data_IF_223347665973
#
_entry.id   IF_223347665973
#
_cell.length_a   1.000
_cell.length_b   1.000
_cell.length_c   1.000
_cell.angle_alpha   90.00
_cell.angle_beta   90.00
_cell.angle_gamma   90.00
#
_symmetry.space_group_name_H-M   'P 1'
#
loop_
_entity.id
_entity.type
_entity.pdbx_description
1 polymer ?
#
# COMPACT_ATOMS: atom_id res chain seq x y z
N UNK A 1 1.89 -7.53 -46.29
CA UNK A 1 1.20 -7.67 -45.25
C UNK A 1 2.25 -6.76 -44.03
N UNK A 2 1.97 -5.80 -43.27
CA UNK A 2 2.57 -5.82 -42.13
C UNK A 2 2.82 -6.83 -41.16
N UNK A 3 3.67 -6.98 -40.74
CA UNK A 3 3.66 -7.98 -39.29
C UNK A 3 3.16 -7.26 -38.48
N UNK A 4 1.98 -7.42 -37.82
CA UNK A 4 1.26 -7.26 -36.51
C UNK A 4 2.06 -7.24 -35.46
N UNK A 5 2.45 -6.48 -34.81
CA UNK A 5 3.30 -6.21 -33.75
C UNK A 5 2.92 -6.57 -32.53
N UNK A 6 3.03 -6.94 -31.03
CA UNK A 6 2.66 -6.85 -29.92
C UNK A 6 2.99 -5.93 -29.23
N UNK A 7 2.73 -5.55 -28.13
CA UNK A 7 3.48 -5.28 -27.02
C UNK A 7 2.82 -5.27 -25.65
N UNK A 8 3.84 -4.67 -24.58
CA UNK A 8 3.11 -4.47 -23.02
C UNK A 8 3.61 -3.08 -22.74
N UNK A 9 3.20 -1.91 -22.04
CA UNK A 9 3.82 -1.34 -21.38
C UNK A 9 3.41 -1.52 -19.83
N UNK A 10 4.83 -1.58 -19.06
CA UNK A 10 4.21 -1.58 -17.72
C UNK A 10 4.12 -0.19 -17.34
N UNK A 11 3.23 0.24 -16.20
CA UNK A 11 3.22 1.68 -16.06
C UNK A 11 3.63 1.70 -14.18
N UNK A 12 4.56 2.49 -14.10
CA UNK A 12 4.73 2.92 -12.77
C UNK A 12 4.34 4.39 -12.20
N UNK A 13 3.51 4.24 -11.30
CA UNK A 13 2.61 6.03 -11.45
C UNK A 13 3.19 5.89 -9.88
N UNK A 14 3.74 7.13 -9.23
CA UNK A 14 4.32 8.04 -8.01
C UNK A 14 3.24 8.21 -7.00
N UNK A 15 2.95 7.79 -5.80
CA UNK A 15 2.61 8.91 -4.48
C UNK A 15 2.45 10.04 -5.70
N UNK A 16 1.19 11.00 -5.42
CA UNK A 16 0.72 12.06 -5.95
C UNK A 16 1.28 12.09 -7.76
N UNK A 17 0.72 11.19 -8.36
CA UNK A 17 0.64 11.09 -9.87
C UNK A 17 -0.79 11.86 -9.87
N UNK A 18 -1.09 12.81 -10.74
CA UNK A 18 -2.08 13.94 -10.88
C UNK A 18 -3.20 12.51 -11.33
N UNK A 19 -4.49 12.65 -10.92
CA UNK A 19 -5.75 11.48 -12.15
C UNK A 19 -6.11 12.45 -12.58
N UNK A 20 -6.75 12.03 -14.12
CA UNK A 20 -7.70 12.68 -14.61
C UNK A 20 -8.97 12.42 -15.07
N UNK A 21 -9.82 12.74 -15.46
CA UNK A 21 -11.02 11.95 -16.23
C UNK A 21 -11.53 13.14 -17.32
N UNK A 22 -11.63 12.32 -18.58
CA UNK A 22 -12.15 13.23 -19.91
C UNK A 22 -11.05 14.00 -20.21
N UNK A 23 -9.87 14.04 -19.59
CA UNK A 23 -8.63 15.01 -20.46
C UNK A 23 -8.70 16.20 -18.87
N UNK A 24 -9.42 16.31 -17.87
CA UNK A 24 -9.38 17.54 -17.05
C UNK A 24 -8.99 16.47 -16.17
N UNK A 25 -7.89 17.68 -14.84
CA UNK A 25 -7.47 16.98 -13.86
C UNK A 25 -8.85 16.68 -12.97
N UNK A 26 -9.06 15.89 -12.25
CA UNK A 26 -9.57 15.24 -11.38
C UNK A 26 -9.84 16.77 -10.09
N UNK A 27 -10.78 16.71 -9.46
CA UNK A 27 -10.91 17.63 -7.68
C UNK A 27 -12.19 17.11 -7.37
N UNK A 28 -11.42 17.34 -6.00
CA UNK A 28 -12.46 16.77 -4.91
C UNK A 28 -12.64 18.25 -3.93
N UNK A 29 -13.68 18.53 -3.86
CA UNK A 29 -13.82 19.98 -3.07
C UNK A 29 -12.69 21.16 -3.92
N UNK A 30 -12.73 20.98 -4.18
CA UNK A 30 -11.02 22.12 -5.28
C UNK A 30 -10.38 22.31 -5.07
N UNK A 31 -9.45 20.27 -4.35
CA UNK A 31 -8.33 19.93 -4.60
C UNK A 31 -8.42 18.97 -5.25
N UNK A 32 -7.09 19.21 -6.26
CA UNK A 32 -6.64 17.83 -7.46
C UNK A 32 -6.22 16.65 -6.74
N UNK A 33 -6.92 15.78 -7.50
CA UNK A 33 -7.16 14.42 -6.77
C UNK A 33 -5.93 13.67 -7.58
N UNK A 34 -4.94 13.10 -6.84
CA UNK A 34 -3.59 12.63 -6.84
C UNK A 34 -3.52 10.94 -6.25
N UNK A 35 -2.77 9.98 -7.15
CA UNK A 35 -2.73 9.10 -6.39
C UNK A 35 -1.82 8.71 -5.01
N UNK A 36 -2.96 8.03 -4.16
CA UNK A 36 -2.40 8.00 -2.77
C UNK A 36 -0.88 7.27 -2.82
N UNK A 37 -1.19 5.55 -3.04
CA UNK A 37 0.13 5.06 -2.62
C UNK A 37 1.17 5.47 -3.91
N UNK A 38 0.63 5.85 -4.84
CA UNK A 38 0.66 5.40 -6.33
C UNK A 38 0.20 4.49 -6.77
N UNK A 39 0.72 4.07 -8.07
CA UNK A 39 -0.38 2.61 -8.80
C UNK A 39 0.60 1.68 -9.82
N UNK A 40 0.52 0.87 -10.03
CA UNK A 40 1.25 -0.12 -10.82
C UNK A 40 0.20 -0.97 -11.78
N UNK A 41 0.27 -0.79 -13.15
CA UNK A 41 -0.73 -1.53 -13.94
C UNK A 41 -0.48 -2.23 -15.31
N UNK A 42 -0.23 -2.80 -16.03
CA UNK A 42 0.02 -2.56 -17.47
C UNK A 42 -0.85 -2.59 -18.20
N UNK A 43 -0.41 -2.09 -20.36
CA UNK A 43 -1.32 -1.57 -21.11
C UNK A 43 -0.44 -2.61 -22.18
N UNK A 44 -1.50 -3.52 -22.88
CA UNK A 44 -1.08 -4.32 -24.02
C UNK A 44 -1.47 -3.85 -25.27
N UNK A 45 -1.20 -3.72 -26.29
CA UNK A 45 -1.21 -3.34 -27.66
C UNK A 45 -1.40 -4.39 -28.67
N UNK A 46 -1.63 -4.47 -29.45
CA UNK A 46 -1.49 -4.94 -30.68
C UNK A 46 -1.31 -4.23 -31.95
N UNK A 47 -1.04 -2.84 -31.94
CA UNK A 47 -0.20 -1.89 -32.89
C UNK A 47 -1.60 -1.36 -33.44
N UNK A 48 -3.14 -1.89 -33.18
CA UNK A 48 -4.06 -0.89 -33.62
C UNK A 48 -5.08 -0.74 -32.11
N UNK A 49 -4.77 -1.13 -31.23
CA UNK A 49 -6.12 -1.12 -30.08
C UNK A 49 -4.81 -1.23 -28.87
N UNK A 50 -4.74 -0.41 -27.84
CA UNK A 50 -4.14 -0.89 -26.48
C UNK A 50 -5.51 -0.81 -25.77
N UNK A 51 -5.37 -1.97 -24.42
CA UNK A 51 -6.15 -1.88 -23.56
C UNK A 51 -5.19 -2.02 -22.41
N UNK A 52 -5.52 -1.42 -21.17
CA UNK A 52 -5.32 -1.03 -19.74
C UNK A 52 -5.45 -1.91 -18.92
N UNK A 53 -4.97 -2.49 -18.44
CA UNK A 53 -5.35 -3.48 -16.72
C UNK A 53 -4.65 -2.85 -15.87
N UNK A 54 -5.04 -2.20 -14.73
CA UNK A 54 -5.02 -2.42 -12.86
C UNK A 54 -6.01 -2.38 -12.45
N UNK A 55 -5.56 -2.91 -11.04
CA UNK A 55 -6.25 -3.36 -10.03
C UNK A 55 -6.11 -2.53 -9.24
N UNK A 56 -7.49 -2.44 -8.27
CA UNK A 56 -7.97 -1.55 -7.56
C UNK A 56 -9.23 -1.81 -6.54
N UNK A 57 -9.25 -1.23 -5.54
CA UNK A 57 -10.79 -1.72 -4.97
C UNK A 57 -11.90 -0.90 -5.70
N UNK A 58 -13.04 -1.95 -5.78
CA UNK A 58 -14.56 -1.10 -6.21
C UNK A 58 -14.71 0.32 -5.82
N UNK A 59 -14.35 0.20 -4.56
CA UNK A 59 -14.84 1.86 -3.96
C UNK A 59 -13.48 1.90 -4.01
N UNK A 60 -12.97 3.30 -4.42
CA UNK A 60 -12.02 3.98 -4.39
C UNK A 60 -11.62 4.60 -2.81
N UNK A 61 -10.38 4.03 -2.70
CA UNK A 61 -9.91 4.25 -1.52
C UNK A 61 -10.18 3.35 -0.17
N UNK A 62 -10.76 1.99 -0.47
CA UNK A 62 -10.76 1.31 0.28
C UNK A 62 -9.70 0.36 0.22
N UNK A 63 -8.90 0.06 1.47
CA UNK A 63 -7.54 -1.05 1.97
C UNK A 63 -7.95 -2.10 1.54
N UNK A 64 -9.56 -2.69 2.27
CA UNK A 64 -9.52 -4.26 2.35
C UNK A 64 -10.96 -4.54 1.70
N UNK A 65 -11.46 -5.28 0.47
CA UNK A 65 -12.35 -5.28 0.11
C UNK A 65 -12.75 -6.09 -1.77
N UNK A 66 -13.57 -6.22 -2.51
CA UNK A 66 -14.21 -6.01 -3.74
C UNK A 66 -12.82 -5.39 -4.37
N UNK A 67 -12.01 -6.25 -5.24
CA UNK A 67 -10.94 -5.35 -5.92
C UNK A 67 -11.75 -5.70 -7.52
N UNK A 68 -11.54 -4.34 -8.42
CA UNK A 68 -11.89 -4.85 -9.99
C UNK A 68 -10.92 -4.21 -10.65
N UNK A 69 -11.04 -4.95 -11.77
CA UNK A 69 -9.97 -4.46 -12.95
C UNK A 69 -10.27 -3.51 -13.81
N UNK A 70 -9.56 -2.30 -13.64
CA UNK A 70 -10.01 -0.52 -14.40
C UNK A 70 -9.29 -1.24 -15.71
N UNK A 71 -10.11 -0.82 -17.03
CA UNK A 71 -9.34 -0.86 -18.58
C UNK A 71 -9.15 1.04 -18.52
N UNK A 72 -9.47 1.39 -17.59
CA UNK A 72 -9.30 2.46 -17.92
C UNK A 72 -7.93 3.75 -17.12
N UNK A 73 -7.11 2.96 -16.54
CA UNK A 73 -5.85 3.70 -15.90
C UNK A 73 -4.65 4.19 -16.71
N UNK A 74 -4.79 3.93 -17.83
CA UNK A 74 -3.86 4.27 -18.93
C UNK A 74 -4.40 5.91 -19.63
N UNK A 75 -5.50 6.19 -19.55
CA UNK A 75 -6.96 7.43 -19.53
C UNK A 75 -6.46 8.16 -18.20
N UNK A 76 -6.22 7.89 -16.93
CA UNK A 76 -6.67 8.23 -15.48
C UNK A 76 -5.27 8.79 -15.20
N UNK A 77 -3.99 7.98 -15.59
CA UNK A 77 -2.44 8.63 -14.56
C UNK A 77 -1.79 9.38 -15.80
N UNK A 78 -2.37 10.40 -15.93
CA UNK A 78 -1.03 11.50 -16.83
C UNK A 78 0.42 11.20 -16.15
N UNK A 79 1.56 11.41 -17.00
CA UNK A 79 2.61 11.26 -16.61
C UNK A 79 3.37 10.68 -15.68
N UNK A 80 3.22 9.41 -15.86
CA UNK A 80 3.59 8.53 -14.73
C UNK A 80 4.94 8.52 -14.38
N UNK A 81 5.86 8.11 -13.33
CA UNK A 81 6.93 8.22 -12.89
C UNK A 81 7.81 7.90 -13.91
N UNK A 82 7.53 6.21 -13.77
CA UNK A 82 8.41 5.52 -15.34
C UNK A 82 7.04 4.59 -15.63
N UNK A 83 7.29 4.25 -17.39
CA UNK A 83 6.64 3.27 -17.56
C UNK A 83 7.57 2.75 -18.59
N UNK A 84 7.59 1.26 -19.31
CA UNK A 84 8.77 0.54 -20.02
C UNK A 84 7.81 -0.26 -20.65
N UNK A 85 7.82 0.38 -22.27
CA UNK A 85 7.28 -0.86 -23.31
C UNK A 85 7.91 -2.27 -24.19
N UNK A 86 7.69 -3.16 -24.03
CA UNK A 86 8.64 -4.23 -24.49
C UNK A 86 7.69 -4.69 -25.82
N UNK A 87 8.46 -5.01 -26.84
CA UNK A 87 7.40 -5.97 -27.81
C UNK A 87 7.29 -7.20 -27.44
N UNK A 88 6.36 -8.00 -27.28
CA UNK A 88 6.05 -9.37 -27.01
C UNK A 88 5.54 -10.12 -28.53
N UNK A 89 5.38 -11.69 -27.92
CA UNK A 89 5.25 -12.68 -29.03
C UNK A 89 3.59 -12.92 -28.65
N UNK A 90 2.82 -12.77 -29.98
CA UNK A 90 1.31 -12.94 -29.90
C UNK A 90 0.43 -14.03 -28.64
N UNK A 91 1.65 -15.14 -28.05
CA UNK A 91 1.22 -16.12 -27.21
C UNK A 91 0.90 -15.24 -25.72
N UNK A 92 2.23 -14.61 -25.82
CA UNK A 92 2.37 -13.62 -24.26
C UNK A 92 1.12 -12.61 -24.43
N UNK A 93 1.45 -11.46 -25.54
CA UNK A 93 -0.21 -10.90 -25.82
C UNK A 93 -1.48 -11.26 -24.92
N UNK A 94 -1.74 -13.12 -25.42
CA UNK A 94 -3.37 -13.45 -25.44
C UNK A 94 -3.02 -13.98 -24.23
N UNK A 95 -2.01 -14.02 -23.26
CA UNK A 95 -1.93 -14.82 -22.20
C UNK A 95 -1.91 -13.18 -20.94
N UNK A 96 -1.36 -11.87 -21.65
CA UNK A 96 -1.90 -11.12 -20.73
C UNK A 96 -3.40 -10.37 -20.83
N UNK A 97 -3.61 -10.57 -21.80
CA UNK A 97 -5.44 -10.18 -22.37
C UNK A 97 -6.24 -11.31 -21.04
N UNK A 98 -5.88 -12.85 -21.38
CA UNK A 98 -6.78 -13.82 -20.70
C UNK A 98 -6.85 -13.26 -19.24
N UNK A 99 -5.41 -12.77 -18.63
CA UNK A 99 -5.16 -12.78 -17.04
C UNK A 99 -5.95 -11.24 -17.16
N UNK A 100 -5.44 -10.48 -17.94
CA UNK A 100 -6.36 -8.69 -17.52
C UNK A 100 -7.85 -9.14 -17.39
N UNK A 101 -8.24 -10.21 -18.43
CA UNK A 101 -9.94 -10.43 -18.05
C UNK A 101 -10.45 -11.14 -17.30
N UNK A 102 -9.77 -12.38 -16.85
CA UNK A 102 -10.43 -13.58 -16.26
C UNK A 102 -9.52 -13.95 -15.22
N UNK A 103 -8.67 -12.86 -13.91
CA UNK A 103 -7.53 -13.26 -13.33
C UNK A 103 -8.03 -14.17 -12.37
N UNK A 104 -9.11 -14.45 -11.64
CA UNK A 104 -9.54 -15.83 -10.88
C UNK A 104 -9.61 -16.76 -11.42
N UNK A 105 -10.11 -17.03 -12.89
CA UNK A 105 -9.32 -18.60 -13.75
C UNK A 105 -8.32 -18.94 -13.59
N UNK A 106 -7.36 -18.43 -13.21
CA UNK A 106 -5.89 -18.19 -13.64
C UNK A 106 -5.43 -17.96 -11.92
N UNK A 107 -6.55 -18.48 -10.76
CA UNK A 107 -6.05 -18.74 -9.83
C UNK A 107 -5.86 -17.06 -8.91
N UNK A 108 -5.98 -15.98 -9.26
CA UNK A 108 -5.53 -14.59 -8.62
C UNK A 108 -6.84 -14.22 -7.68
N UNK A 109 -6.42 -14.16 -6.57
CA UNK A 109 -7.60 -13.37 -5.64
C UNK A 109 -7.74 -12.08 -5.86
N UNK A 110 -9.29 -11.79 -6.39
CA UNK A 110 -10.13 -10.26 -6.81
C UNK A 110 -10.33 -9.86 -5.38
N UNK A 111 -9.89 -10.18 -4.08
CA UNK A 111 -10.41 -9.42 -2.85
C UNK A 111 -8.74 -8.93 -3.02
N UNK A 112 -8.65 -7.13 -3.20
CA UNK A 112 -8.03 -6.33 -2.37
C UNK A 112 -7.65 -5.88 -1.37
N UNK A 113 -6.51 -6.14 -1.05
CA UNK A 113 -5.93 -6.66 0.84
C UNK A 113 -4.76 -6.03 0.96
N UNK A 114 -4.88 -4.50 0.74
CA UNK A 114 -3.51 -3.70 0.99
C UNK A 114 -2.17 -4.39 0.48
N UNK A 115 -1.60 -4.10 1.41
CA UNK A 115 0.11 -5.22 1.43
C UNK A 115 0.14 -6.42 0.93
N UNK A 116 -1.21 -7.39 0.89
CA UNK A 116 -1.42 -8.83 0.85
C UNK A 116 -1.78 -8.82 -1.29
N UNK A 117 -2.41 -8.26 -1.23
CA UNK A 117 -2.98 -8.24 -2.66
C UNK A 117 -3.75 -7.04 -3.55
N UNK A 118 -2.39 -6.43 -3.91
CA UNK A 118 -2.64 -5.04 -4.86
C UNK A 118 -2.37 -4.78 -6.43
N UNK A 119 -2.42 -3.92 -6.79
CA UNK A 119 -1.86 -3.72 -8.30
C UNK A 119 -0.40 -3.99 -8.87
N UNK A 120 0.38 -4.17 -7.90
CA UNK A 120 1.88 -4.83 -7.78
C UNK A 120 1.46 -5.82 -7.79
N UNK A 121 1.26 -6.88 -7.32
CA UNK A 121 0.80 -7.94 -7.00
C UNK A 121 0.31 -8.53 -8.28
N UNK A 122 -0.82 -7.99 -8.91
CA UNK A 122 -2.05 -8.12 -9.54
C UNK A 122 -0.85 -8.34 -11.08
N UNK A 123 -0.30 -6.79 -11.01
CA UNK A 123 0.89 -6.86 -12.34
C UNK A 123 1.89 -7.83 -12.49
N UNK A 124 2.74 -8.13 -11.37
CA UNK A 124 3.68 -9.11 -11.60
C UNK A 124 3.14 -10.65 -11.72
N UNK A 125 1.80 -10.83 -11.21
CA UNK A 125 1.13 -12.31 -11.62
C UNK A 125 0.45 -12.45 -13.22
N UNK A 126 0.22 -10.94 -13.64
CA UNK A 126 0.34 -11.26 -15.04
C UNK A 126 1.18 -11.13 -15.87
N UNK A 127 2.52 -10.21 -15.73
CA UNK A 127 3.92 -10.82 -16.19
C UNK A 127 4.21 -12.36 -16.11
N UNK A 128 4.38 -12.44 -15.42
CA UNK A 128 4.87 -13.63 -14.92
C UNK A 128 3.86 -15.22 -15.22
N UNK A 129 2.42 -15.02 -15.64
CA UNK A 129 1.73 -15.62 -16.49
C UNK A 129 1.90 -16.00 -17.50
N UNK A 130 3.02 -14.45 -17.97
CA UNK A 130 2.73 -14.12 -19.68
C UNK A 130 4.25 -15.02 -19.90
N UNK A 131 4.92 -15.24 -19.00
CA UNK A 131 6.40 -15.36 -18.76
C UNK A 131 7.71 -14.57 -18.86
N UNK A 132 6.87 -13.26 -18.61
CA UNK A 132 7.98 -12.15 -18.39
C UNK A 132 8.83 -11.78 -16.87
N UNK A 133 9.98 -12.79 -17.01
CA UNK A 133 10.07 -12.50 -15.27
C UNK A 133 11.20 -11.38 -15.38
N UNK A 134 11.63 -10.74 -13.99
CA UNK A 134 12.16 -10.13 -13.36
C UNK A 134 13.86 -11.50 -13.40
N UNK A 135 15.03 -10.65 -13.51
CA UNK A 135 16.30 -10.57 -12.95
C UNK A 135 16.33 -10.98 -11.70
N UNK A 136 16.43 -12.47 -11.38
CA UNK A 136 16.96 -12.32 -10.43
C UNK A 136 18.15 -11.48 -9.35
N UNK A 137 17.82 -10.47 -8.27
CA UNK A 137 19.09 -9.76 -7.40
C UNK A 137 18.36 -9.42 -6.09
N UNK A 138 19.73 -9.37 -5.32
CA UNK A 138 19.39 -9.42 -4.19
C UNK A 138 19.92 -7.52 -3.49
N UNK A 139 19.47 -7.15 -3.15
CA UNK A 139 19.81 -6.02 -2.15
C UNK A 139 20.86 -6.24 -1.32
N UNK A 140 21.98 -5.60 -1.87
CA UNK A 140 23.30 -5.35 -1.12
C UNK A 140 22.91 -4.88 0.34
N UNK A 141 22.12 -3.72 0.59
CA UNK A 141 21.90 -3.22 1.82
C UNK A 141 21.28 -3.85 2.32
N UNK A 142 20.30 -4.67 1.73
CA UNK A 142 19.13 -5.57 2.26
C UNK A 142 19.46 -7.18 3.37
N UNK A 143 21.04 -7.04 2.81
CA UNK A 143 21.94 -8.12 3.32
C UNK A 143 22.90 -7.77 4.79
N UNK A 144 23.22 -6.67 5.03
CA UNK A 144 23.90 -6.26 5.81
C UNK A 144 23.41 -6.35 7.21
N UNK A 145 21.73 -5.88 7.27
CA UNK A 145 21.29 -5.82 8.61
C UNK A 145 20.91 -4.26 8.34
N UNK A 146 20.28 -3.96 9.36
CA UNK A 146 19.56 -2.74 9.83
C UNK A 146 20.70 -1.65 10.79
N UNK A 147 21.45 -1.28 9.98
CA UNK A 147 22.37 -0.32 10.76
C UNK A 147 23.33 0.41 10.01
N UNK A 148 24.30 -0.14 8.89
CA UNK A 148 25.29 0.02 8.42
C UNK A 148 25.23 0.94 7.45
N UNK A 149 24.17 1.72 7.21
CA UNK A 149 24.09 2.85 6.23
C UNK A 149 24.93 2.74 5.25
N UNK A 150 24.28 3.81 4.45
CA UNK A 150 24.74 3.37 2.72
C UNK A 150 26.47 3.22 2.42
N UNK A 151 27.23 2.34 2.74
CA UNK A 151 28.63 2.47 3.03
C UNK A 151 29.36 1.94 1.25
N UNK A 152 28.41 1.59 0.53
CA UNK A 152 29.00 1.24 -0.68
C UNK A 152 27.56 1.84 -2.01
N UNK A 153 28.26 2.15 -3.29
CA UNK A 153 27.47 2.37 -4.28
C UNK A 153 26.62 1.28 -4.63
N UNK A 154 25.54 1.12 -5.72
CA UNK A 154 24.35 0.43 -5.41
C UNK A 154 25.02 -0.98 -6.34
N UNK A 155 25.17 -1.76 -5.35
CA UNK A 155 26.27 -3.26 -5.93
C UNK A 155 24.97 -3.94 -5.78
N UNK A 156 24.51 -5.05 -6.48
CA UNK A 156 23.45 -5.95 -6.45
C UNK A 156 24.28 -7.05 -7.30
N UNK A 157 24.35 -8.38 -6.23
CA UNK A 157 25.01 -9.66 -6.85
C UNK A 157 23.93 -10.56 -7.10
N UNK A 158 23.76 -11.14 -8.49
CA UNK A 158 22.80 -11.81 -9.42
C UNK A 158 22.89 -13.19 -8.40
N UNK A 159 21.44 -13.76 -7.76
CA UNK A 159 21.22 -15.29 -6.86
C UNK A 159 20.27 -15.82 -7.57
N UNK A 160 20.23 -17.22 -7.45
CA UNK A 160 19.39 -18.02 -8.20
C UNK A 160 18.03 -18.40 -7.67
N UNK A 161 18.04 -17.40 -6.02
CA UNK A 161 15.97 -18.11 -5.64
C UNK A 161 15.53 -16.45 -5.27
N UNK A 162 14.26 -16.82 -6.16
CA UNK A 162 13.15 -16.15 -5.47
C UNK A 162 12.83 -15.14 -4.14
N UNK A 163 13.75 -14.01 -4.31
CA UNK A 163 13.94 -13.12 -3.35
C UNK A 163 12.27 -12.79 -2.55
N UNK A 164 12.23 -13.40 -1.45
CA UNK A 164 10.78 -12.76 -0.41
C UNK A 164 11.19 -11.29 0.00
N UNK A 165 11.45 -10.34 -0.88
CA UNK A 165 11.32 -9.39 0.04
C UNK A 165 10.33 -8.59 -0.15
N UNK A 166 9.72 -7.68 1.33
CA UNK A 166 8.59 -7.21 1.41
C UNK A 166 9.33 -5.60 1.14
N UNK A 167 9.93 -5.71 -0.05
CA UNK A 167 9.74 -4.15 -0.69
C UNK A 167 8.84 -4.11 -1.87
N UNK A 168 7.93 -5.09 -2.05
CA UNK A 168 7.37 -5.40 -3.35
C UNK A 168 6.06 -4.51 -3.29
N UNK A 169 5.71 -3.63 -2.56
CA UNK A 169 4.26 -3.09 -2.29
C UNK A 169 4.22 -1.27 -2.80
N UNK A 170 5.39 -0.99 -3.06
CA UNK A 170 5.55 0.32 -3.23
C UNK A 170 5.79 0.37 -5.01
N UNK A 171 5.09 0.63 -5.89
CA UNK A 171 5.00 1.31 -7.14
C UNK A 171 6.81 1.65 -7.28
N UNK A 172 7.27 2.42 -6.98
CA UNK A 172 8.50 3.23 -7.34
C UNK A 172 9.59 2.05 -6.71
N UNK A 173 9.25 1.10 -6.18
CA UNK A 173 10.54 0.24 -6.14
C UNK A 173 10.53 -0.84 -6.66
N UNK A 174 9.40 -0.96 -7.62
CA UNK A 174 9.25 -2.06 -8.81
C UNK A 174 10.13 -1.42 -10.10
N UNK A 175 10.56 -0.07 -10.01
CA UNK A 175 11.20 0.24 -11.74
C UNK A 175 12.45 -0.76 -11.91
N UNK A 176 12.97 -0.92 -10.86
CA UNK A 176 14.48 -2.07 -11.32
C UNK A 176 14.08 -3.55 -11.44
N UNK A 177 12.71 -3.94 -10.66
CA UNK A 177 12.26 -5.03 -11.16
C UNK A 177 11.68 -5.54 -12.37
N UNK A 178 10.84 -4.34 -13.04
CA UNK A 178 10.10 -3.92 -14.45
C UNK A 178 11.63 -3.81 -15.58
N UNK A 179 12.37 -2.90 -15.28
CA UNK A 179 13.82 -2.68 -16.15
C UNK A 179 14.52 -4.26 -16.21
N UNK A 180 14.46 -5.00 -15.67
CA UNK A 180 15.46 -6.13 -15.41
C UNK A 180 14.86 -7.02 -15.98
N UNK A 181 13.90 -7.20 -16.52
CA UNK A 181 13.01 -8.36 -17.10
C UNK A 181 13.50 -8.13 -19.05
N UNK A 182 14.03 -9.32 -18.93
CA UNK A 182 14.50 -9.51 -20.58
C UNK A 182 13.31 -9.29 -21.51
N UNK A 183 13.28 -8.65 -22.52
CA UNK A 183 12.33 -8.59 -23.29
C UNK A 183 12.94 -9.22 -24.45
N UNK A 184 10.96 -10.00 -25.30
CA UNK A 184 11.83 -11.25 -25.78
C UNK A 184 11.73 -10.84 -27.24
N UNK A 185 11.88 -9.82 -27.86
CA UNK A 185 12.78 -8.77 -28.50
C UNK A 185 13.54 -7.95 -28.41
N UNK A 186 14.84 -8.10 -28.11
CA UNK A 186 15.61 -7.18 -27.66
C UNK A 186 16.04 -6.07 -28.31
N UNK A 187 15.97 -6.56 -29.75
CA UNK A 187 16.27 -5.17 -30.75
C UNK A 187 15.25 -4.66 -31.40
N UNK A 188 14.26 -5.17 -30.54
CA UNK A 188 12.52 -4.23 -31.49
C UNK A 188 12.79 -2.63 -31.27
N UNK A 189 12.79 -2.01 -32.66
CA UNK A 189 12.77 -0.95 -32.46
C UNK A 189 11.22 -0.13 -31.26
N UNK A 190 10.10 -1.37 -30.82
CA UNK A 190 9.18 -1.01 -30.19
C UNK A 190 9.71 -0.69 -29.11
N UNK A 191 10.34 -1.28 -28.59
CA UNK A 191 10.95 -1.76 -26.90
C UNK A 191 11.40 0.00 -26.64
N UNK A 192 10.78 0.84 -25.50
CA UNK A 192 10.83 2.21 -25.13
C UNK A 192 11.16 2.23 -23.28
N UNK A 193 11.41 3.07 -23.30
CA UNK A 193 11.25 3.45 -21.32
C UNK A 193 11.44 5.11 -21.09
N UNK A 194 10.30 5.49 -20.23
CA UNK A 194 10.23 6.60 -20.19
C UNK A 194 10.24 6.84 -18.44
N UNK A 195 11.20 8.00 -18.22
CA UNK A 195 10.69 8.57 -16.87
C UNK A 195 10.70 9.83 -16.75
N UNK A 196 9.58 10.22 -15.58
CA UNK A 196 9.39 11.54 -15.61
C UNK A 196 9.97 11.53 -13.98
N UNK A 197 9.81 13.10 -13.97
CA UNK A 197 10.08 13.81 -12.74
C UNK A 197 8.82 13.33 -11.60
N UNK A 198 9.24 12.86 -10.57
CA UNK A 198 8.02 12.85 -9.15
C UNK A 198 7.46 14.24 -9.07
N UNK A 199 6.11 14.09 -8.81
CA UNK A 199 5.14 14.97 -8.92
C UNK A 199 6.01 16.27 -8.13
N UNK A 200 5.91 17.68 -8.27
CA UNK A 200 6.45 18.81 -7.36
C UNK A 200 5.63 18.92 -5.99
N UNK A 201 4.41 18.93 -6.07
CA UNK A 201 3.47 19.26 -4.96
C UNK A 201 3.18 18.06 -4.18
N UNK A 202 3.39 17.43 -3.79
CA UNK A 202 3.24 16.00 -2.61
C UNK A 202 3.21 16.55 -1.55
N UNK A 203 2.20 15.98 -0.68
CA UNK A 203 1.97 16.01 0.09
C UNK A 203 2.90 15.64 1.82
N UNK A 204 2.91 15.82 2.73
CA UNK A 204 3.83 15.34 3.39
C UNK A 204 3.92 13.43 3.46
N UNK A 205 2.93 12.90 3.69
CA UNK A 205 1.84 11.56 3.13
C UNK A 205 2.77 11.26 2.26
N UNK A 206 2.55 12.01 0.95
CA UNK A 206 3.02 11.63 -0.70
C UNK A 206 4.66 11.31 -0.54
N UNK A 207 5.40 12.23 0.16
CA UNK A 207 7.05 12.04 0.42
C UNK A 207 7.25 11.24 1.27
N UNK A 208 6.76 10.64 2.59
CA UNK A 208 6.42 9.32 3.07
C UNK A 208 6.21 7.87 2.50
N UNK A 209 5.65 8.08 1.81
CA UNK A 209 5.37 6.91 1.01
C UNK A 209 6.14 7.09 -0.15
N UNK A 210 7.08 8.10 -0.75
CA UNK A 210 7.67 8.31 -1.81
C UNK A 210 9.23 8.25 -1.89
N UNK A 211 9.69 8.37 -1.29
CA UNK A 211 11.18 8.96 -0.54
C UNK A 211 11.89 8.30 0.46
N UNK A 212 13.63 7.63 -0.27
CA UNK A 212 13.83 6.38 0.65
C UNK A 212 14.60 6.95 1.89
N UNK A 213 13.54 8.20 2.66
CA UNK A 213 13.93 8.57 4.28
C UNK A 213 13.12 7.31 4.90
N UNK A 214 13.32 6.41 5.42
CA UNK A 214 12.59 5.32 6.31
C UNK A 214 11.80 6.13 7.10
N UNK A 215 10.63 6.08 6.91
CA UNK A 215 9.41 6.42 8.42
C UNK A 215 10.42 6.19 9.16
N UNK A 216 10.15 7.33 10.60
CA UNK A 216 10.67 7.05 11.52
C UNK A 216 9.79 6.36 12.37
N UNK A 217 10.54 4.95 12.78
CA UNK A 217 10.12 4.27 13.84
C UNK A 217 9.25 4.94 14.79
N UNK A 218 7.93 4.19 14.66
CA UNK A 218 7.45 3.78 15.72
C UNK A 218 8.39 3.96 17.44
N UNK A 219 9.45 3.73 17.83
CA UNK A 219 9.99 3.90 18.86
C UNK A 219 10.64 5.52 18.55
N UNK A 220 10.71 6.13 17.74
CA UNK A 220 11.42 7.52 17.65
C UNK A 220 10.17 8.46 18.54
N UNK A 221 10.69 9.44 18.78
CA UNK A 221 9.94 10.29 19.63
C UNK A 221 8.86 11.44 18.77
N UNK A 222 9.83 11.32 18.06
CA UNK A 222 9.59 12.30 16.76
C UNK A 222 8.63 11.86 15.86
N UNK A 223 7.93 10.73 15.69
CA UNK A 223 6.87 10.37 15.17
C UNK A 223 5.50 10.35 15.65
N UNK A 224 4.49 10.72 14.75
CA UNK A 224 3.40 10.90 15.15
C UNK A 224 2.41 9.48 15.89
N UNK A 225 3.00 8.53 15.59
CA UNK A 225 2.42 7.78 16.46
C UNK A 225 3.30 7.11 18.14
N UNK A 226 4.02 7.78 17.46
CA UNK A 226 4.61 7.63 19.00
C UNK A 226 4.27 7.41 20.22
N UNK A 227 3.35 8.31 20.58
CA UNK A 227 3.08 8.73 21.95
C UNK A 227 1.79 7.08 22.41
N UNK A 228 0.86 6.64 21.05
CA UNK A 228 0.49 5.16 21.28
C UNK A 228 1.21 4.30 21.61
N UNK A 229 2.33 4.20 21.03
CA UNK A 229 3.40 3.01 20.81
C UNK A 229 4.20 3.26 22.33
N UNK A 230 4.42 4.36 22.75
CA UNK A 230 5.03 4.09 23.90
C UNK A 230 4.03 3.27 25.27
N UNK A 231 3.15 3.87 25.21
CA UNK A 231 1.57 3.71 26.08
C UNK A 231 1.73 2.18 25.93
N UNK A 232 1.43 1.77 24.84
CA UNK A 232 1.12 0.36 24.49
C UNK A 232 2.37 -0.58 24.43
N UNK A 233 3.39 -0.02 24.56
CA UNK A 233 4.42 -0.79 25.05
C UNK A 233 5.19 -0.84 26.53
N UNK A 234 4.46 -0.09 27.58
CA UNK A 234 4.40 0.25 28.52
C UNK A 234 3.37 -0.82 29.37
N UNK A 235 2.53 -0.59 28.72
CA UNK A 235 1.21 -1.54 29.20
C UNK A 235 1.60 -3.25 29.11
N UNK A 236 2.03 -3.50 27.44
CA UNK A 236 2.52 -4.68 27.17
C UNK A 236 3.68 -5.21 27.73
N UNK A 237 4.60 -4.44 28.67
CA UNK A 237 5.86 -4.64 29.48
C UNK A 237 5.55 -5.16 30.53
N UNK A 238 4.29 -4.27 30.83
CA UNK A 238 3.56 -4.90 32.31
C UNK A 238 2.98 -6.28 32.10
N UNK A 239 2.22 -6.66 31.53
CA UNK A 239 1.33 -7.71 31.07
C UNK A 239 2.30 -8.81 30.76
N UNK A 240 3.74 -8.50 30.42
CA UNK A 240 5.16 -9.46 30.60
C UNK A 240 5.08 -10.28 31.67
N UNK A 241 5.60 -8.97 32.76
CA UNK A 241 5.65 -9.24 33.86
C UNK A 241 4.73 -9.90 34.39
N UNK A 242 3.41 -9.59 34.72
CA UNK A 242 2.55 -10.54 35.25
C UNK A 242 2.48 -11.80 34.92
N UNK A 243 2.98 -12.59 33.32
CA UNK A 243 2.68 -13.31 32.78
C UNK A 243 4.45 -14.00 33.35
N UNK A 244 5.41 -13.63 34.27
CA UNK A 244 6.43 -14.08 34.31
C UNK A 244 7.20 -14.06 32.52
N UNK A 245 6.94 -13.54 32.10
CA UNK A 245 7.99 -13.29 30.51
C UNK A 245 8.74 -12.16 30.44
N UNK A 246 9.72 -12.42 29.87
CA UNK A 246 10.88 -10.89 29.86
C UNK A 246 10.79 -10.23 28.55
N UNK A 247 10.38 -8.93 28.79
CA UNK A 247 10.25 -8.42 27.44
C UNK A 247 11.22 -8.19 26.91
N UNK A 248 10.38 -8.26 24.95
CA UNK A 248 11.37 -8.38 23.86
C UNK A 248 11.26 -7.97 22.79
N UNK A 249 11.82 -8.29 21.92
CA UNK A 249 11.82 -7.83 20.44
C UNK A 249 10.01 -8.10 19.75
N UNK A 250 9.32 -9.36 20.04
CA UNK A 250 7.90 -9.39 20.22
C UNK A 250 7.02 -8.37 21.32
N UNK A 251 7.26 -7.91 22.07
CA UNK A 251 6.47 -7.09 22.98
C UNK A 251 6.52 -6.10 22.07
N UNK A 252 7.47 -5.24 21.34
CA UNK A 252 7.42 -4.29 20.76
C UNK A 252 6.91 -4.54 19.31
N UNK A 253 6.61 -5.48 18.79
CA UNK A 253 6.00 -6.26 17.70
C UNK A 253 4.56 -6.00 18.06
N UNK A 254 4.13 -6.31 19.08
CA UNK A 254 2.60 -6.24 19.38
C UNK A 254 2.28 -4.97 19.93
N UNK A 255 2.98 -3.94 20.66
CA UNK A 255 3.00 -2.71 20.82
C UNK A 255 3.04 -1.97 19.49
N UNK A 256 3.44 -2.28 18.34
CA UNK A 256 3.30 -1.60 17.44
C UNK A 256 1.71 -1.66 16.74
N UNK A 257 1.26 -3.38 16.50
CA UNK A 257 0.11 -3.38 16.26
C UNK A 257 -1.05 -2.74 17.01
N UNK A 258 -1.00 -2.99 18.02
CA UNK A 258 -1.71 -2.10 19.19
C UNK A 258 -2.15 -0.50 18.59
N UNK A 259 -0.60 0.17 18.54
CA UNK A 259 -0.81 1.50 18.72
C UNK A 259 -1.68 1.72 17.41
N UNK A 260 -0.94 0.56 15.91
CA UNK A 260 -2.10 1.37 14.47
C UNK A 260 -3.28 0.90 14.76
N UNK A 261 -3.66 -0.02 15.52
CA UNK A 261 -5.15 -0.30 15.54
C UNK A 261 -5.86 0.34 16.24
N UNK A 262 -5.10 0.94 17.54
CA UNK A 262 -5.87 2.56 18.25
C UNK A 262 -6.11 3.25 17.53
N UNK A 263 -5.03 3.51 16.81
CA UNK A 263 -5.27 4.97 15.89
C UNK A 263 -6.46 4.88 14.71
N UNK A 264 -6.35 3.75 14.12
CA UNK A 264 -7.62 3.52 13.26
C UNK A 264 -9.15 3.60 13.83
N UNK A 265 -8.86 2.82 15.26
CA UNK A 265 -10.26 3.10 16.12
C UNK A 265 -10.67 4.38 16.79
N UNK A 266 -10.12 5.85 16.06
CA UNK A 266 -9.91 6.87 17.15
C UNK A 266 -9.53 7.32 17.87
N UNK A 267 -8.74 6.03 19.07
CA UNK A 267 -8.26 6.43 20.60
C UNK A 267 -6.82 7.59 20.70
N UNK A 268 -6.93 8.07 20.94
CA UNK A 268 -5.89 9.22 21.44
C UNK A 268 -4.66 8.83 22.66
N UNK A 269 -5.62 7.60 23.16
CA UNK A 269 -4.71 7.27 24.44
C UNK A 269 -5.02 5.71 24.55
N UNK A 270 -3.97 5.37 25.16
CA UNK A 270 -3.95 3.18 25.76
C UNK A 270 -3.79 3.77 27.29
N UNK A 271 -4.92 3.52 27.71
CA UNK A 271 -5.28 3.40 29.13
C UNK A 271 -4.77 1.87 29.78
N UNK A 272 -4.75 1.00 28.78
CA UNK A 272 -4.57 -0.55 29.29
C UNK A 272 -4.46 -1.52 28.32
N UNK A 273 -3.39 -2.69 28.60
CA UNK A 273 -3.78 -3.65 26.85
C UNK A 273 -3.97 -4.85 28.37
N UNK A 274 -5.08 -6.01 27.63
CA UNK A 274 -5.41 -7.02 28.12
C UNK A 274 -5.00 -7.84 27.40
N UNK A 275 -5.10 -9.57 27.64
CA UNK A 275 -5.19 -10.84 26.69
C UNK A 275 -7.09 -11.19 26.77
N UNK A 276 -7.49 -11.51 25.76
CA UNK A 276 -8.38 -12.54 25.93
C UNK A 276 -8.35 -13.38 26.75
N UNK A 277 -9.34 -14.28 27.55
CA UNK A 277 -9.24 -15.60 28.15
C UNK A 277 -8.12 -16.78 27.97
N UNK A 278 -8.72 -17.00 26.30
CA UNK A 278 -7.92 -17.79 25.34
C UNK A 278 -5.98 -17.16 24.87
N UNK A 279 -5.75 -16.21 25.28
CA UNK A 279 -4.66 -15.07 24.97
C UNK A 279 -4.67 -14.97 23.18
N UNK A 280 -5.89 -15.56 22.32
CA UNK A 280 -5.93 -15.76 21.19
C UNK A 280 -5.85 -14.09 20.40
N UNK A 281 -6.80 -12.84 21.65
CA UNK A 281 -6.39 -11.29 21.07
C UNK A 281 -5.80 -10.71 22.01
N UNK A 282 -5.29 -9.58 22.04
CA UNK A 282 -4.68 -8.52 22.63
C UNK A 282 -5.65 -7.32 22.72
N UNK A 283 -5.83 -6.77 23.36
CA UNK A 283 -6.97 -5.58 23.41
C UNK A 283 -6.65 -4.32 23.88
N UNK A 284 -5.98 -3.32 22.96
CA UNK A 284 -6.35 -1.90 24.08
C UNK A 284 -7.41 -1.37 24.34
N UNK A 285 -7.10 -0.75 25.32
CA UNK A 285 -8.52 0.22 25.93
C UNK A 285 -7.91 1.49 26.12
N UNK A 286 -9.02 2.02 25.74
CA UNK A 286 -9.59 3.55 26.13
C UNK A 286 -10.38 4.20 27.51
N UNK A 287 -10.38 4.50 28.71
CA UNK A 287 -11.38 4.67 29.74
C UNK A 287 -12.02 5.95 29.55
N UNK A 288 -13.40 5.78 29.50
CA UNK A 288 -13.76 7.34 29.53
C UNK A 288 -13.96 7.89 31.73
N UNK A 289 -12.74 8.92 31.54
CA UNK A 289 -12.77 9.05 32.90
C UNK A 289 -14.27 9.53 33.72
N UNK A 290 -15.10 9.88 32.91
CA UNK A 290 -16.65 10.16 33.62
C UNK A 290 -17.49 9.33 33.46
N UNK A 291 -17.28 7.77 33.09
CA UNK A 291 -18.08 6.89 33.34
C UNK A 291 -17.48 5.81 34.17
N UNK A 292 -18.18 5.86 35.22
CA UNK A 292 -18.44 4.42 36.02
C UNK A 292 -18.56 2.89 35.54
N UNK A 293 -18.56 3.07 34.03
CA UNK A 293 -18.99 1.46 33.44
C UNK A 293 -18.27 0.62 32.34
N UNK A 294 -18.27 0.24 31.86
CA UNK A 294 -17.42 -0.40 30.61
C UNK A 294 -18.11 0.01 29.54
N UNK A 295 -19.08 0.96 29.30
CA UNK A 295 -20.36 0.94 28.21
C UNK A 295 -19.86 2.29 27.58
N UNK A 296 -18.61 3.00 28.00
CA UNK A 296 -18.18 3.65 27.38
C UNK A 296 -16.57 4.11 26.96
N UNK A 297 -15.98 2.73 26.95
CA UNK A 297 -14.77 2.45 26.61
C UNK A 297 -14.47 2.54 25.02
N UNK A 298 -13.08 2.98 24.78
CA UNK A 298 -12.64 2.67 23.11
C UNK A 298 -12.03 1.36 23.11
N UNK A 299 -12.14 0.07 22.00
CA UNK A 299 -11.35 -0.62 22.14
C UNK A 299 -10.59 -1.03 21.15
N UNK A 300 -9.64 -1.32 21.14
CA UNK A 300 -9.19 -1.46 19.79
C UNK A 300 -8.46 -3.17 20.26
N UNK A 301 -8.13 -4.24 19.07
CA UNK A 301 -8.03 -5.54 19.09
C UNK A 301 -7.16 -6.06 17.69
N UNK A 302 -6.04 -6.68 18.50
CA UNK A 302 -5.18 -7.42 17.43
C UNK A 302 -5.21 -8.86 17.94
N UNK A 303 -5.20 -9.61 16.50
CA UNK A 303 -4.67 -10.94 16.84
C UNK A 303 -2.75 -11.23 17.80
N UNK A 304 -3.23 -12.07 18.61
CA UNK A 304 -1.69 -11.54 19.31
C UNK A 304 -0.56 -12.48 18.57
N UNK A 305 -1.07 -13.83 17.86
CA UNK A 305 0.10 -14.66 17.33
C UNK A 305 0.60 -13.82 16.42
N UNK A 306 -0.38 -13.11 15.29
CA UNK A 306 -0.63 -12.29 14.29
C UNK A 306 0.75 -11.34 14.39
N UNK A 307 0.38 -10.58 15.79
CA UNK A 307 0.59 -9.06 16.21
C UNK A 307 2.67 -9.30 16.65
N UNK A 308 2.68 -10.09 17.72
CA UNK A 308 4.05 -10.69 18.09
C UNK A 308 4.86 -11.12 16.83
N UNK A 309 4.28 -11.27 15.62
CA UNK A 309 5.38 -12.04 14.41
C UNK A 309 5.30 -10.81 13.54
N UNK A 310 4.57 -10.06 13.98
CA UNK A 310 4.87 -8.46 13.28
C UNK A 310 5.70 -7.38 13.52
N UNK A 311 6.86 -7.38 12.52
CA UNK A 311 7.58 -6.53 12.76
C UNK A 311 7.55 -5.30 12.81
N UNK A 312 7.90 -4.35 14.41
CA UNK A 312 7.74 -2.87 14.31
C UNK A 312 7.39 -2.09 13.50
N UNK A 313 8.56 -1.96 12.23
CA UNK A 313 9.02 -1.76 10.96
C UNK A 313 7.81 -1.77 10.40
N UNK A 314 6.96 -2.76 10.00
CA UNK A 314 5.77 -3.04 9.25
C UNK A 314 4.82 -2.35 9.97
N UNK A 315 4.87 -2.19 11.59
CA UNK A 315 3.57 -1.35 12.30
C UNK A 315 4.05 0.32 11.63
N UNK A 316 5.33 0.34 11.91
CA UNK A 316 5.54 2.07 11.48
C UNK A 316 5.66 2.55 10.29
N UNK A 317 5.36 1.61 9.04
CA UNK A 317 4.66 2.04 8.09
C UNK A 317 3.08 2.12 7.96
N UNK A 318 2.37 1.10 8.59
CA UNK A 318 0.71 0.88 8.75
C UNK A 318 0.64 1.71 9.11
N UNK A 319 1.19 2.81 10.19
CA UNK A 319 0.26 3.63 11.38
C UNK A 319 0.13 4.92 10.18
N UNK A 320 0.96 5.25 9.02
CA UNK A 320 0.68 6.34 8.34
C UNK A 320 -0.50 6.33 7.41
N UNK A 321 -0.59 5.30 7.25
CA UNK A 321 -2.12 4.69 6.40
C UNK A 321 -3.38 4.69 7.59
N UNK A 322 -3.10 4.29 8.81
CA UNK A 322 -3.79 4.19 9.43
C UNK A 322 -4.32 5.92 10.39
N UNK A 323 -3.18 6.40 9.99
CA UNK A 323 -3.67 8.00 10.49
C UNK A 323 -4.43 9.02 9.56
N UNK A 324 -4.64 8.64 8.02
CA UNK A 324 -4.76 8.97 7.24
C UNK A 324 -6.31 8.12 7.09
N UNK A 325 -6.65 7.44 7.64
CA UNK A 325 -7.92 6.55 7.42
C UNK A 325 -9.03 7.04 8.33
N UNK A 326 -7.89 7.77 9.64
CA UNK A 326 -8.77 8.43 10.40
C UNK A 326 -9.38 9.40 10.26
N UNK A 327 -8.76 10.11 10.17
CA UNK A 327 -8.83 11.65 9.10
C UNK A 327 -10.02 11.88 8.20
N UNK A 328 -9.91 10.93 7.74
CA UNK A 328 -10.93 10.79 6.49
C UNK A 328 -12.39 10.38 7.07
N UNK A 329 -12.44 9.44 7.97
CA UNK A 329 -13.39 9.25 8.74
C UNK A 329 -14.05 10.35 9.23
N UNK A 330 -13.44 10.74 10.23
CA UNK A 330 -13.63 12.10 10.96
C UNK A 330 -14.58 12.85 10.28
N UNK A 331 -13.83 13.57 8.72
CA UNK A 331 -14.23 14.11 7.81
C UNK A 331 -16.06 13.50 7.06
N UNK A 332 -15.97 12.51 6.91
CA UNK A 332 -16.98 11.94 6.28
C UNK A 332 -18.35 12.01 7.74
N UNK A 333 -17.64 11.73 8.99
CA UNK A 333 -18.57 11.89 10.03
C UNK A 333 -19.51 13.21 10.13
N UNK A 334 -18.36 13.86 10.07
CA UNK A 334 -18.66 15.58 10.33
C UNK A 334 -19.77 16.30 8.90
N UNK A 335 -19.18 15.96 7.87
CA UNK A 335 -20.46 15.99 6.32
C UNK A 335 -21.78 15.41 6.69
N UNK A 336 -21.48 14.25 7.10
CA UNK A 336 -23.19 13.64 7.44
C UNK A 336 -23.72 14.50 8.97
N UNK A 337 -23.21 14.62 9.78
CA UNK A 337 -23.74 15.38 10.84
C UNK A 337 -24.34 16.84 10.09
N UNK A 338 -23.70 18.18 9.62
CA UNK A 338 -23.99 19.08 9.07
C UNK A 338 -25.29 18.70 7.94
N UNK A 339 -25.55 17.70 7.19
CA UNK A 339 -26.81 16.93 6.52
C UNK A 339 -27.86 16.92 7.65
N UNK A 340 -27.85 16.44 8.65
CA UNK A 340 -29.01 16.07 9.27
C UNK A 340 -29.25 17.51 10.37
N UNK A 341 -28.78 18.21 10.30
CA UNK A 341 -28.69 19.90 10.75
C UNK A 341 -29.48 20.67 10.12
N UNK A 342 -29.55 20.50 8.92
CA UNK A 342 -30.39 21.82 8.08
C UNK A 342 -31.89 21.83 8.66
N UNK A 343 -31.97 23.05 8.60
CA UNK A 343 -33.71 22.91 9.40
C UNK A 343 -34.44 23.03 8.64
N UNK A 344 -35.56 22.15 9.19
CA UNK A 344 -36.79 21.95 8.38
C UNK A 344 -37.51 23.42 8.74
N UNK A 345 -37.65 24.41 7.25
CA UNK A 345 -38.24 25.95 6.82
C UNK A 345 -39.76 25.01 6.91
N UNK A 346 -40.50 26.15 8.33
CA UNK A 346 -41.59 25.55 8.58
C UNK A 346 -42.52 26.16 7.72
N UNK A 347 -43.12 25.62 7.03
CA UNK A 347 -44.40 25.91 6.24
C UNK A 347 -45.28 25.88 7.33
N UNK A 348 -45.64 27.06 7.77
CA UNK A 348 -46.74 27.85 8.19
C UNK A 348 -47.30 28.69 7.65
N UNK A 349 -48.75 28.73 7.08
CA UNK A 349 -49.81 29.44 6.74
C UNK A 349 -49.73 30.63 6.04
#
# INVERSE_FOLDING_TARGET
>A
MDKQHYTVTVVIAAPGTPLYDEGQQQTKDGIPVTSGPGHMFFVTSDGKQSTSYGFAPVTHGQTNGPGEIYNSDADEYHKPAYSRTMEISKEQYDKLQQFGREPEKLGFDKEYKDVRNNCVDFTWAALNHAGLHRNKSIDVNGLLGPGAGQLLPDVRIPLPVEGSGKDAYRPLRNIHGVESIEAPFPHSPLNKEIRNPLPAQRSLQQHILSEERHAPSLKDPTHPGYQLFAQAQDHVQTLDREHGRQTDACSANLAGCLAVQSCKMGMDRIDEVRLSDDASRAFAVQNNPYSAGSHDQLRAHVDTVSALNTPLEQSSQAWTQAAAERVQAEQQRNLQQEQTQAPSARTMS
#
